data_IF_608346870401
#
_entry.id   IF_608346870401
#
_cell.length_a   1.000
_cell.length_b   1.000
_cell.length_c   1.000
_cell.angle_alpha   90.00
_cell.angle_beta   90.00
_cell.angle_gamma   90.00
#
_symmetry.space_group_name_H-M   'P 1'
#
loop_
_entity.id
_entity.type
_entity.pdbx_description
1 polymer ?
#
# COMPACT_ATOMS: atom_id res chain seq x y z
N UNK A 1 -11.08 -17.46 -12.01
CA UNK A 1 -10.05 -17.93 -13.00
C UNK A 1 -8.99 -19.19 -12.89
N UNK A 2 -8.40 -19.14 -11.57
CA UNK A 2 -7.40 -19.93 -11.20
C UNK A 2 -7.46 -21.02 -10.13
N UNK A 3 -8.62 -21.77 -10.00
CA UNK A 3 -8.97 -23.08 -9.63
C UNK A 3 -9.59 -23.94 -10.30
N UNK A 4 -10.76 -23.38 -11.40
CA UNK A 4 -10.49 -24.41 -12.63
C UNK A 4 -9.88 -25.22 -13.12
N UNK A 5 -9.00 -24.78 -13.82
CA UNK A 5 -8.35 -25.97 -14.08
C UNK A 5 -7.54 -26.53 -13.96
N UNK A 6 -7.61 -26.54 -12.15
CA UNK A 6 -6.64 -27.66 -11.55
C UNK A 6 -7.80 -28.58 -10.79
N UNK A 7 -8.95 -28.31 -11.52
CA UNK A 7 -10.32 -28.44 -10.60
C UNK A 7 -10.50 -29.93 -12.00
N UNK A 8 -10.52 -28.74 -13.33
CA UNK A 8 -10.58 -29.44 -14.30
C UNK A 8 -9.40 -31.21 -14.73
N UNK A 9 -8.50 -30.82 -13.92
CA UNK A 9 -7.79 -31.94 -14.01
C UNK A 9 -7.67 -33.26 -13.21
N UNK A 10 -8.54 -33.21 -12.21
CA UNK A 10 -8.67 -33.94 -11.26
C UNK A 10 -10.40 -34.81 -11.60
N UNK A 11 -11.14 -34.15 -12.63
CA UNK A 11 -12.94 -34.41 -13.16
C UNK A 11 -12.76 -35.58 -14.29
N UNK A 12 -13.62 -36.54 -14.52
CA UNK A 12 -13.42 -37.63 -15.26
C UNK A 12 -14.05 -36.65 -16.21
N UNK A 13 -13.45 -35.41 -17.10
CA UNK A 13 -13.59 -35.19 -18.27
C UNK A 13 -12.71 -35.78 -19.34
N UNK A 14 -13.02 -35.67 -20.63
CA UNK A 14 -12.67 -36.18 -21.99
C UNK A 14 -10.81 -35.59 -21.86
N UNK A 15 -10.33 -36.71 -23.00
CA UNK A 15 -8.87 -36.73 -22.78
C UNK A 15 -8.42 -35.05 -23.28
N UNK A 16 -8.66 -34.67 -24.49
CA UNK A 16 -9.13 -33.62 -25.02
C UNK A 16 -8.97 -32.49 -24.09
N UNK A 17 -9.93 -32.49 -23.26
CA UNK A 17 -10.42 -31.12 -22.34
C UNK A 17 -9.30 -30.68 -21.18
N UNK A 18 -8.82 -32.18 -20.55
CA UNK A 18 -7.84 -32.14 -19.80
C UNK A 18 -6.76 -32.00 -20.33
N UNK A 19 -6.05 -31.60 -21.16
CA UNK A 19 -4.72 -31.63 -21.91
C UNK A 19 -4.83 -30.29 -22.49
N UNK A 20 -5.98 -29.54 -22.72
CA UNK A 20 -5.96 -28.07 -22.89
C UNK A 20 -5.99 -27.26 -21.70
N UNK A 21 -6.05 -27.97 -20.31
CA UNK A 21 -6.46 -27.50 -18.87
C UNK A 21 -5.07 -27.86 -18.50
N UNK A 22 -4.26 -28.70 -18.69
CA UNK A 22 -3.04 -29.06 -18.83
C UNK A 22 -2.17 -27.94 -19.12
N UNK A 23 -2.36 -27.62 -20.45
CA UNK A 23 -1.51 -26.71 -21.27
C UNK A 23 -1.26 -25.33 -20.59
N UNK A 24 -2.76 -24.87 -19.99
CA UNK A 24 -3.32 -23.51 -19.24
C UNK A 24 -2.67 -23.27 -17.82
N UNK A 25 -2.07 -24.74 -17.69
CA UNK A 25 -1.51 -24.59 -15.52
C UNK A 25 -0.19 -24.36 -16.26
N UNK A 26 0.52 -25.13 -17.20
CA UNK A 26 2.08 -24.78 -17.25
C UNK A 26 2.63 -23.91 -17.60
N UNK A 27 1.87 -23.00 -19.00
CA UNK A 27 1.89 -21.58 -18.98
C UNK A 27 2.03 -21.00 -17.61
N UNK A 28 1.06 -20.79 -16.49
CA UNK A 28 0.65 -20.42 -15.33
C UNK A 28 2.12 -20.69 -14.81
N UNK A 29 2.59 -21.42 -14.70
CA UNK A 29 3.88 -22.30 -13.82
C UNK A 29 4.99 -21.60 -14.58
N UNK A 30 4.83 -21.62 -15.63
CA UNK A 30 5.98 -20.82 -16.37
C UNK A 30 6.19 -19.12 -16.05
N UNK A 31 4.93 -18.42 -16.20
CA UNK A 31 4.79 -17.17 -15.82
C UNK A 31 5.27 -16.93 -14.52
N UNK A 32 4.74 -17.71 -13.68
CA UNK A 32 4.58 -17.49 -11.94
C UNK A 32 5.78 -17.47 -10.91
N UNK A 33 6.68 -18.62 -11.69
CA UNK A 33 7.69 -18.92 -10.87
C UNK A 33 8.89 -18.07 -11.26
N UNK A 34 8.95 -17.88 -12.06
CA UNK A 34 10.24 -16.78 -12.48
C UNK A 34 9.85 -15.44 -12.11
N UNK A 35 8.46 -14.65 -11.97
CA UNK A 35 8.09 -13.74 -10.87
C UNK A 35 8.77 -13.83 -9.46
N UNK A 36 8.28 -14.75 -8.70
CA UNK A 36 8.09 -15.59 -7.72
C UNK A 36 9.71 -15.61 -7.62
N UNK A 37 10.58 -15.89 -7.89
CA UNK A 37 11.81 -16.39 -7.57
C UNK A 37 12.83 -14.65 -7.88
N UNK A 38 12.42 -13.47 -8.78
CA UNK A 38 12.58 -12.28 -8.67
C UNK A 38 12.27 -11.39 -7.43
N UNK A 39 10.85 -11.92 -7.07
CA UNK A 39 10.28 -11.05 -6.05
C UNK A 39 11.45 -11.55 -4.58
N UNK A 40 11.51 -13.17 -4.81
CA UNK A 40 12.15 -13.37 -3.50
C UNK A 40 13.81 -12.96 -3.49
N UNK A 41 14.59 -12.82 -4.52
CA UNK A 41 15.75 -12.02 -4.49
C UNK A 41 15.73 -10.68 -4.19
N UNK A 42 14.84 -9.90 -4.92
CA UNK A 42 14.47 -8.72 -4.25
C UNK A 42 14.57 -8.46 -3.02
N UNK A 43 13.68 -9.44 -2.46
CA UNK A 43 13.38 -8.90 -1.05
C UNK A 43 14.13 -9.62 0.21
N UNK A 44 15.15 -10.71 -0.62
CA UNK A 44 16.72 -10.93 0.11
C UNK A 44 17.42 -9.76 0.21
N UNK A 45 17.69 -9.26 -1.36
CA UNK A 45 18.30 -7.47 -1.07
C UNK A 45 17.87 -7.00 -0.37
N UNK A 46 16.41 -6.34 -0.32
CA UNK A 46 15.94 -5.54 0.33
C UNK A 46 16.53 -5.92 1.58
N UNK A 47 16.13 -7.21 2.61
CA UNK A 47 16.25 -7.21 3.91
C UNK A 47 17.83 -6.93 4.20
N UNK A 48 19.17 -7.90 3.38
CA UNK A 48 20.30 -7.43 2.95
C UNK A 48 20.65 -6.19 3.65
N UNK A 49 19.67 -5.18 2.47
CA UNK A 49 20.19 -3.29 2.48
C UNK A 49 19.73 -2.99 3.80
N UNK A 50 18.22 -3.35 4.58
CA UNK A 50 17.87 -2.60 5.70
C UNK A 50 18.86 -3.20 6.76
N UNK A 51 19.19 -4.40 6.85
CA UNK A 51 19.99 -5.10 8.16
C UNK A 51 21.49 -4.40 8.35
N UNK A 52 22.10 -3.96 6.82
CA UNK A 52 23.96 -3.35 6.80
C UNK A 52 23.12 -1.88 7.47
N UNK A 53 21.95 -1.55 7.06
CA UNK A 53 21.88 0.21 7.28
C UNK A 53 21.56 0.22 9.07
N UNK A 54 21.53 -0.94 9.67
CA UNK A 54 20.71 -0.84 10.97
C UNK A 54 21.64 -1.07 11.85
N UNK A 55 22.25 -2.54 11.42
CA UNK A 55 23.11 -3.68 12.62
C UNK A 55 24.38 -2.79 12.93
N UNK A 56 25.14 -2.01 11.95
CA UNK A 56 26.35 -1.41 12.63
C UNK A 56 26.27 0.09 13.42
N UNK A 57 25.16 0.63 13.20
CA UNK A 57 24.98 2.04 14.18
C UNK A 57 24.62 0.92 15.01
N UNK A 58 23.17 0.04 15.59
CA UNK A 58 23.17 0.25 17.06
C UNK A 58 24.37 -0.68 17.26
N UNK A 59 25.52 -1.48 16.81
CA UNK A 59 26.29 -2.10 17.89
C UNK A 59 27.58 -0.84 18.40
N UNK A 60 27.34 0.54 17.24
CA UNK A 60 28.13 1.61 17.89
C UNK A 60 27.96 2.04 18.88
N UNK A 61 26.29 2.58 18.83
CA UNK A 61 25.78 2.96 19.85
C UNK A 61 25.80 1.92 21.50
N UNK A 62 25.51 0.49 21.14
CA UNK A 62 25.95 -0.58 22.36
C UNK A 62 27.31 -0.87 22.62
N UNK A 63 28.05 -0.07 22.11
CA UNK A 63 29.32 -0.31 22.56
C UNK A 63 29.60 1.14 23.50
N UNK A 64 29.16 2.14 22.61
CA UNK A 64 28.80 3.81 23.57
C UNK A 64 28.21 3.67 24.37
N UNK A 65 27.64 2.88 25.10
CA UNK A 65 26.97 2.79 26.18
C UNK A 65 27.33 2.21 27.07
N UNK A 66 28.20 1.12 26.85
CA UNK A 66 29.60 0.15 27.48
C UNK A 66 30.14 1.33 28.35
N UNK A 67 30.49 2.19 27.20
CA UNK A 67 31.73 3.01 28.10
C UNK A 67 31.53 3.82 28.85
N UNK A 68 29.99 4.54 28.65
CA UNK A 68 29.22 5.34 29.58
C UNK A 68 29.02 4.83 30.65
N UNK A 69 28.27 3.56 30.97
CA UNK A 69 28.37 2.65 31.90
C UNK A 69 29.76 2.40 32.44
N UNK A 70 30.60 2.79 32.20
CA UNK A 70 32.07 2.35 32.67
C UNK A 70 32.60 4.17 33.37
N UNK A 71 31.59 4.97 33.04
CA UNK A 71 31.91 6.27 33.46
C UNK A 71 32.86 7.07 32.66
N UNK A 72 32.66 6.95 31.38
CA UNK A 72 33.70 7.54 30.83
C UNK A 72 32.35 8.64 29.94
N UNK A 73 31.92 9.96 30.51
CA UNK A 73 31.07 11.06 29.87
C UNK A 73 31.62 11.89 28.85
N UNK A 74 33.02 11.58 28.61
CA UNK A 74 33.42 12.46 27.26
C UNK A 74 33.15 12.10 26.53
N UNK A 75 32.93 10.85 25.98
CA UNK A 75 32.11 10.07 24.54
C UNK A 75 31.48 10.90 23.89
N UNK A 76 31.66 11.39 22.75
CA UNK A 76 30.53 11.64 21.64
C UNK A 76 30.33 10.21 20.89
N UNK A 77 28.95 10.03 21.00
CA UNK A 77 28.45 9.12 19.66
C UNK A 77 28.39 9.66 18.16
N UNK A 78 29.13 9.16 17.35
CA UNK A 78 29.05 9.85 15.92
C UNK A 78 28.88 8.70 15.54
N UNK A 79 27.58 8.80 14.21
CA UNK A 79 27.48 7.73 13.50
C UNK A 79 28.02 8.18 11.53
N UNK A 80 28.12 7.54 11.00
CA UNK A 80 28.59 7.36 9.46
C UNK A 80 26.93 8.49 8.77
N UNK A 81 27.64 9.39 8.14
CA UNK A 81 26.48 10.15 6.98
C UNK A 81 24.84 8.97 6.70
N UNK A 82 25.89 7.86 6.08
CA UNK A 82 24.63 6.79 5.56
C UNK A 82 23.88 5.93 6.54
N UNK A 83 23.60 6.10 8.02
CA UNK A 83 23.28 5.57 9.08
C UNK A 83 21.80 6.37 9.42
N UNK A 84 20.73 5.22 9.69
CA UNK A 84 19.49 5.91 9.96
C UNK A 84 19.06 6.86 11.41
N UNK A 85 20.22 6.43 12.37
CA UNK A 85 20.15 6.96 13.76
C UNK A 85 20.91 8.25 14.31
N UNK A 86 20.96 8.73 12.87
CA UNK A 86 21.45 10.24 13.67
C UNK A 86 20.85 11.51 14.68
N UNK A 87 19.19 11.06 14.45
CA UNK A 87 18.79 11.65 15.43
C UNK A 87 18.86 11.23 17.15
N UNK A 88 18.88 10.00 17.45
CA UNK A 88 19.07 9.40 18.37
C UNK A 88 20.40 9.69 19.11
N UNK A 89 21.38 10.05 18.35
CA UNK A 89 23.05 9.91 18.28
C UNK A 89 22.92 11.46 19.07
N UNK A 90 22.35 12.54 18.32
CA UNK A 90 22.12 13.80 19.07
C UNK A 90 21.62 13.99 20.16
N UNK A 91 20.52 13.06 20.50
CA UNK A 91 19.74 13.56 21.70
C UNK A 91 20.33 12.85 22.70
N UNK A 92 21.31 11.45 22.73
CA UNK A 92 22.19 10.89 23.03
C UNK A 92 22.66 12.19 23.60
N UNK A 93 24.02 12.73 22.48
CA UNK A 93 25.49 13.49 22.91
C UNK A 93 24.69 14.59 23.87
N UNK A 94 23.52 15.58 23.50
CA UNK A 94 22.72 16.26 24.24
C UNK A 94 22.85 16.41 25.61
N UNK A 95 22.11 15.00 25.88
CA UNK A 95 21.81 14.17 27.52
C UNK A 95 22.98 14.43 28.12
N UNK A 96 24.25 13.64 27.39
CA UNK A 96 26.21 13.57 27.98
C UNK A 96 26.47 15.00 28.28
N UNK A 97 26.08 15.78 27.34
CA UNK A 97 26.48 17.04 27.97
C UNK A 97 25.94 17.66 28.99
N UNK A 98 24.45 17.58 29.30
CA UNK A 98 23.67 17.79 30.24
C UNK A 98 24.32 17.24 31.55
N UNK A 99 24.83 15.78 31.51
CA UNK A 99 25.36 15.26 32.92
C UNK A 99 26.41 15.92 33.20
N UNK A 100 27.58 15.85 31.93
CA UNK A 100 28.76 16.39 32.36
C UNK A 100 28.92 17.78 33.17
N UNK A 101 28.00 18.49 32.38
CA UNK A 101 27.05 19.56 33.02
C UNK A 101 26.81 20.28 34.34
N UNK A 102 25.94 19.14 34.69
CA UNK A 102 25.42 18.83 35.81
C UNK A 102 26.64 18.03 37.12
N UNK A 103 27.53 17.55 36.82
CA UNK A 103 28.47 16.69 37.75
C UNK A 103 29.38 17.91 38.10
N UNK A 104 29.82 18.55 36.89
CA UNK A 104 30.60 19.65 37.35
C UNK A 104 30.06 20.70 38.21
N UNK A 105 28.85 21.03 38.04
CA UNK A 105 28.30 22.02 39.07
C UNK A 105 28.16 21.72 40.15
N UNK A 106 27.42 20.21 40.44
CA UNK A 106 27.65 19.68 42.23
C UNK A 106 29.32 19.64 42.79
N UNK A 107 29.96 19.42 41.91
CA UNK A 107 31.50 19.26 42.17
C UNK A 107 32.19 20.68 42.80
N UNK A 108 31.37 21.41 41.82
CA UNK A 108 32.19 23.07 42.19
C UNK A 108 31.12 23.61 43.07
N UNK A 109 30.11 22.98 43.71
CA UNK A 109 29.63 23.52 44.70
C UNK A 109 30.05 22.59 46.01
N UNK A 110 30.32 21.61 45.84
CA UNK A 110 30.85 20.63 46.91
C UNK A 110 31.96 21.13 47.74
N UNK A 111 32.76 21.36 46.34
CA UNK A 111 34.51 22.40 46.81
C UNK A 111 34.04 23.10 47.55
N UNK A 112 33.27 24.05 47.17
CA UNK A 112 33.04 25.79 47.84
C UNK A 112 32.44 24.97 49.08
N UNK A 113 31.20 24.09 49.05
CA UNK A 113 30.83 23.91 50.52
C UNK A 113 31.94 23.08 51.66
N UNK A 114 32.78 22.58 51.30
CA UNK A 114 33.93 22.00 52.14
C UNK A 114 34.92 23.30 52.66
N UNK A 115 35.35 24.03 51.75
CA UNK A 115 36.10 24.50 51.68
C UNK A 115 35.49 25.79 52.78
N UNK A 116 34.20 26.42 52.93
CA UNK A 116 33.42 26.71 54.06
C UNK A 116 33.01 26.27 55.40
N UNK A 117 33.22 24.90 55.47
CA UNK A 117 33.38 24.22 56.57
C UNK A 117 34.27 24.03 57.13
N UNK A 118 34.78 23.96 56.12
CA UNK A 118 36.74 23.71 57.27
C UNK A 118 37.22 25.35 57.56
N UNK A 119 36.57 26.86 56.74
CA UNK A 119 36.79 27.92 57.51
C UNK A 119 36.10 27.79 58.88
N UNK A 120 34.76 27.90 58.99
CA UNK A 120 34.37 27.30 60.13
C UNK A 120 35.29 26.51 61.18
N UNK A 121 35.35 25.42 60.53
CA UNK A 121 36.12 24.52 61.75
C UNK A 121 37.45 24.98 62.25
N UNK A 122 38.33 25.62 61.18
CA UNK A 122 39.41 26.53 61.89
C UNK A 122 39.57 27.68 62.89
N UNK A 123 38.34 28.05 62.33
CA UNK A 123 37.79 28.89 63.34
C UNK A 123 37.67 28.68 64.36
N UNK A 124 36.74 27.55 65.09
CA UNK A 124 36.03 26.77 66.24
C UNK A 124 37.48 26.57 66.46
N UNK A 125 38.54 26.04 66.17
CA UNK A 125 39.39 25.82 66.43
C UNK A 125 40.62 26.64 67.20
N UNK A 126 40.29 27.83 66.77
CA UNK A 126 40.87 29.51 67.27
C UNK A 126 40.57 29.55 68.40
N UNK A 127 39.25 29.21 68.88
CA UNK A 127 38.73 29.82 70.22
C UNK A 127 39.25 29.09 71.44
N UNK A 128 39.33 30.09 72.53
CA UNK A 128 39.25 29.29 73.93
C UNK A 128 38.55 28.60 74.17
N UNK A 129 38.73 27.44 74.90
CA UNK A 129 37.87 26.67 75.49
C UNK A 129 36.50 25.98 74.35
N UNK A 130 36.88 25.27 73.46
CA UNK A 130 36.07 24.94 72.48
C UNK A 130 36.43 23.56 72.93
N UNK A 131 35.20 23.12 72.77
CA UNK A 131 34.51 21.23 73.17
C UNK A 131 35.21 20.32 72.32
N UNK A 132 36.00 19.95 72.90
CA UNK A 132 36.86 18.80 71.47
C UNK A 132 35.95 17.90 71.08
N UNK A 133 34.85 17.45 71.70
CA UNK A 133 34.11 16.44 71.29
C UNK A 133 33.01 17.13 69.93
N UNK A 134 32.67 18.09 70.37
CA UNK A 134 31.93 18.61 68.66
C UNK A 134 32.73 18.87 67.55
N UNK A 135 34.52 19.11 68.14
CA UNK A 135 35.35 19.72 66.76
C UNK A 135 35.45 18.04 66.22
N UNK A 136 35.81 17.33 66.83
CA UNK A 136 35.70 15.72 66.56
C UNK A 136 34.28 15.30 65.43
N UNK A 137 33.14 15.63 66.04
CA UNK A 137 32.04 15.21 65.13
C UNK A 137 32.37 16.38 63.74
N UNK A 138 32.78 18.01 63.61
CA UNK A 138 32.98 18.27 62.07
C UNK A 138 34.10 18.11 61.59
N UNK A 139 34.98 17.07 62.47
CA UNK A 139 36.43 16.99 61.33
C UNK A 139 35.90 15.63 61.24
N UNK A 140 34.96 14.66 61.76
CA UNK A 140 34.60 13.38 60.81
C UNK A 140 33.87 13.44 59.99
N UNK A 141 32.56 14.86 60.42
CA UNK A 141 31.56 15.35 58.88
C UNK A 141 32.54 15.99 57.61
N UNK A 142 34.12 16.54 57.84
CA UNK A 142 34.60 17.15 56.81
C UNK A 142 35.54 15.84 55.92
N UNK A 143 36.02 14.61 56.41
CA UNK A 143 36.28 13.24 56.47
C UNK A 143 35.67 12.85 55.30
N UNK A 144 34.32 12.42 55.95
CA UNK A 144 32.84 11.88 54.89
C UNK A 144 33.00 12.36 53.73
N UNK A 145 32.84 14.29 53.74
CA UNK A 145 32.92 14.67 52.31
C UNK A 145 33.82 15.04 51.54
N UNK A 146 34.95 14.33 52.07
CA UNK A 146 35.99 14.10 51.00
C UNK A 146 36.05 12.62 50.39
N UNK A 147 35.36 11.55 50.54
CA UNK A 147 35.07 10.52 50.29
C UNK A 147 33.74 10.75 49.12
N UNK A 148 32.97 11.69 49.54
CA UNK A 148 32.07 11.83 48.44
C UNK A 148 32.49 12.19 47.08
N UNK A 149 33.76 13.22 47.29
CA UNK A 149 34.68 13.82 46.03
C UNK A 149 35.58 12.74 45.50
N UNK A 150 35.67 11.83 45.88
CA UNK A 150 36.87 10.78 45.71
C UNK A 150 35.92 10.13 44.67
N UNK A 151 34.50 9.71 45.15
CA UNK A 151 33.55 9.02 44.44
C UNK A 151 33.19 9.95 43.02
N UNK A 152 33.02 10.91 43.02
CA UNK A 152 32.59 12.09 42.16
C UNK A 152 33.97 11.84 41.01
N UNK A 153 35.33 11.64 41.25
CA UNK A 153 36.25 11.75 40.86
C UNK A 153 36.38 10.15 39.78
N UNK A 154 35.78 9.15 39.91
CA UNK A 154 36.05 7.76 39.19
C UNK A 154 35.38 8.26 38.14
N UNK A 155 34.50 9.10 37.61
CA UNK A 155 33.83 9.73 36.36
C UNK A 155 35.08 10.59 35.63
N UNK A 156 35.38 10.12 34.56
CA UNK A 156 36.04 11.09 33.52
C UNK A 156 35.01 12.17 32.72
N UNK A 157 35.53 12.92 33.10
CA UNK A 157 34.61 14.14 32.46
C UNK A 157 36.07 14.78 31.49
N UNK A 158 35.01 15.12 30.60
CA UNK A 158 36.14 16.35 29.45
C UNK A 158 36.76 17.63 29.78
N UNK A 159 37.84 17.69 30.10
CA UNK A 159 38.51 18.83 30.64
C UNK A 159 38.34 19.62 29.83
N UNK A 160 37.49 20.95 30.09
CA UNK A 160 36.88 21.83 29.69
C UNK A 160 37.88 22.33 28.42
N UNK A 161 37.57 22.07 27.00
CA UNK A 161 38.49 23.19 26.54
C UNK A 161 37.77 24.37 26.16
N UNK A 162 38.25 24.98 27.06
CA UNK A 162 38.43 26.34 27.15
C UNK A 162 38.96 27.38 26.09
N UNK A 163 38.85 27.16 25.29
CA UNK A 163 39.54 27.03 23.91
C UNK A 163 39.27 26.92 22.98
N UNK A 164 38.07 27.60 22.37
CA UNK A 164 37.78 27.66 20.63
C UNK A 164 36.35 28.04 21.04
N UNK A 165 36.31 29.17 20.78
CA UNK A 165 35.35 30.01 19.49
C UNK A 165 34.24 29.24 19.60
N UNK A 166 32.79 30.74 19.99
CA UNK A 166 31.71 30.87 19.66
C UNK A 166 30.68 29.40 19.14
N UNK A 167 30.37 29.46 20.01
CA UNK A 167 28.85 28.67 19.63
C UNK A 167 27.34 29.54 19.60
N UNK A 168 27.46 30.78 19.59
CA UNK A 168 26.87 31.70 19.34
C UNK A 168 26.21 31.44 17.95
N UNK A 169 24.83 30.65 17.93
CA UNK A 169 24.33 30.43 16.99
C UNK A 169 23.18 29.10 17.06
N UNK A 170 22.27 29.65 18.13
CA UNK A 170 20.99 28.45 17.53
C UNK A 170 20.70 29.16 16.05
N UNK A 171 21.05 28.54 15.51
CA UNK A 171 20.62 28.41 14.22
C UNK A 171 19.56 27.56 14.37
N UNK A 172 17.92 27.62 14.38
CA UNK A 172 16.64 27.22 13.82
C UNK A 172 17.04 26.46 12.47
N UNK A 173 17.74 25.19 12.58
CA UNK A 173 17.89 24.68 10.98
C UNK A 173 16.47 24.29 11.22
N UNK A 174 15.95 24.90 9.82
CA UNK A 174 14.52 24.60 9.93
C UNK A 174 13.76 23.02 9.48
N UNK A 175 13.03 23.03 10.14
CA UNK A 175 12.40 21.59 10.37
C UNK A 175 12.85 21.05 8.97
N UNK A 176 13.92 19.75 9.26
CA UNK A 176 14.25 19.08 8.39
C UNK A 176 12.84 18.32 7.46
N UNK A 177 12.52 18.70 6.60
CA UNK A 177 11.69 18.44 5.24
C UNK A 177 12.20 17.13 5.05
N UNK A 178 11.54 15.84 5.90
CA UNK A 178 12.26 15.01 5.61
C UNK A 178 11.64 14.12 4.11
N UNK A 179 13.05 14.62 3.04
CA UNK A 179 12.32 14.42 1.59
C UNK A 179 12.18 12.66 1.67
N UNK A 180 11.18 12.51 0.63
CA UNK A 180 10.27 10.91 0.61
C UNK A 180 11.90 10.62 0.10
N UNK A 181 12.10 8.92 0.97
CA UNK A 181 13.16 7.91 0.25
C UNK A 181 12.81 7.43 -0.73
N UNK A 182 14.05 7.58 -1.33
CA UNK A 182 14.15 6.11 -2.88
C UNK A 182 13.67 5.15 -2.93
N UNK A 183 13.51 4.34 -1.67
CA UNK A 183 12.90 3.69 -1.00
C UNK A 183 11.62 3.07 -0.55
N UNK A 184 11.16 4.27 0.14
CA UNK A 184 9.40 4.63 0.20
C UNK A 184 9.02 4.85 -1.24
N UNK A 185 9.68 5.47 -1.92
CA UNK A 185 8.69 5.40 -3.26
C UNK A 185 8.49 4.10 -4.16
N UNK A 186 9.68 3.19 -3.80
CA UNK A 186 9.90 2.02 -4.77
C UNK A 186 8.78 0.76 -4.13
N UNK A 187 8.44 1.41 -2.96
CA UNK A 187 7.52 0.47 -2.32
C UNK A 187 6.49 0.82 -2.09
N UNK A 188 6.31 1.60 -2.43
CA UNK A 188 4.77 2.55 -2.80
C UNK A 188 4.24 1.97 -3.86
N UNK A 189 5.25 2.74 -5.32
CA UNK A 189 5.07 1.48 -6.72
C UNK A 189 4.63 0.41 -6.66
N UNK A 190 5.89 -0.45 -5.99
CA UNK A 190 5.53 -2.13 -5.84
C UNK A 190 4.24 -2.01 -5.04
N UNK A 191 3.77 -1.63 -3.82
CA UNK A 191 2.40 -2.14 -3.44
C UNK A 191 1.53 -1.58 -4.52
N UNK A 192 1.36 -0.28 -4.98
CA UNK A 192 0.36 0.20 -6.17
C UNK A 192 0.57 -0.76 -7.17
N UNK A 193 1.59 -1.25 -7.95
CA UNK A 193 1.49 -2.41 -8.91
C UNK A 193 1.01 -3.45 -8.56
N UNK A 194 1.33 -4.17 -7.48
CA UNK A 194 0.52 -5.16 -7.05
C UNK A 194 -0.83 -5.36 -6.97
N UNK A 195 -1.55 -4.20 -6.77
CA UNK A 195 -2.91 -3.47 -6.47
C UNK A 195 -3.56 -3.91 -7.86
N UNK A 196 -2.70 -3.00 -8.68
CA UNK A 196 -3.13 -2.31 -10.03
C UNK A 196 -3.48 -3.96 -10.75
N UNK A 197 -2.62 -4.75 -10.79
CA UNK A 197 -2.59 -6.02 -11.40
C UNK A 197 -3.97 -6.83 -11.13
N UNK A 198 -4.45 -6.38 -10.10
CA UNK A 198 -5.80 -7.14 -9.74
C UNK A 198 -6.95 -6.43 -9.93
N UNK A 199 -6.58 -4.84 -9.69
CA UNK A 199 -8.27 -4.22 -9.71
C UNK A 199 -8.46 -3.64 -10.88
N UNK A 200 -7.51 -3.43 -12.06
CA UNK A 200 -7.75 -3.14 -13.75
C UNK A 200 -8.71 -4.42 -14.09
N UNK A 201 -8.24 -5.59 -14.35
CA UNK A 201 -9.40 -6.04 -14.46
C UNK A 201 -10.45 -6.60 -14.19
N UNK A 202 -10.18 -6.85 -12.84
CA UNK A 202 -11.53 -6.55 -12.14
C UNK A 202 -12.64 -5.37 -12.76
N UNK A 203 -12.22 -4.21 -12.34
CA UNK A 203 -12.84 -3.23 -12.88
C UNK A 203 -13.33 -3.11 -14.39
N UNK A 204 -12.46 -3.51 -15.03
CA UNK A 204 -12.80 -3.66 -16.19
C UNK A 204 -13.72 -4.36 -16.56
N UNK A 205 -13.76 -5.85 -16.02
CA UNK A 205 -15.10 -6.53 -15.97
C UNK A 205 -16.11 -6.42 -15.43
N UNK A 206 -16.34 -5.41 -14.67
CA UNK A 206 -17.32 -4.95 -13.80
C UNK A 206 -17.97 -3.76 -15.07
N UNK A 207 -17.67 -2.92 -15.49
CA UNK A 207 -17.92 -2.29 -16.45
C UNK A 207 -18.74 -2.89 -17.71
N UNK A 208 -18.14 -3.80 -18.43
CA UNK A 208 -18.49 -4.56 -19.70
C UNK A 208 -19.76 -5.80 -19.04
N UNK A 209 -19.60 -5.79 -17.73
CA UNK A 209 -20.95 -6.64 -17.66
C UNK A 209 -22.10 -5.58 -17.29
N UNK A 210 -21.89 -4.52 -16.61
CA UNK A 210 -22.52 -3.19 -16.78
C UNK A 210 -23.44 -3.01 -17.93
N UNK A 211 -22.38 -3.01 -19.04
CA UNK A 211 -22.52 -2.56 -20.30
C UNK A 211 -23.78 -3.51 -21.20
N UNK A 212 -23.37 -4.85 -20.86
CA UNK A 212 -24.15 -5.76 -21.15
C UNK A 212 -25.56 -5.83 -20.85
N UNK A 213 -25.64 -5.44 -19.67
CA UNK A 213 -27.27 -5.37 -19.22
C UNK A 213 -28.22 -4.23 -20.05
N UNK A 214 -27.36 -3.10 -20.53
CA UNK A 214 -28.23 -2.35 -21.44
C UNK A 214 -28.96 -2.58 -22.19
N UNK A 215 -28.10 -3.73 -23.41
CA UNK A 215 -28.34 -4.70 -24.05
C UNK A 215 -29.44 -5.77 -24.29
N UNK A 216 -30.05 -6.62 -22.97
CA UNK A 216 -30.41 -7.56 -22.50
C UNK A 216 -32.05 -6.88 -22.16
N UNK A 217 -31.63 -5.55 -21.60
CA UNK A 217 -32.90 -4.72 -21.09
C UNK A 217 -33.51 -4.19 -22.13
N UNK A 218 -32.92 -3.31 -23.04
CA UNK A 218 -33.11 -2.54 -24.53
C UNK A 218 -34.07 -3.64 -25.09
N UNK A 219 -33.51 -5.08 -25.44
CA UNK A 219 -33.96 -6.13 -26.50
C UNK A 219 -35.66 -6.52 -25.44
N UNK A 220 -35.58 -6.54 -24.44
CA UNK A 220 -37.08 -7.17 -23.77
C UNK A 220 -37.72 -5.73 -24.18
N UNK A 221 -37.24 -5.02 -23.75
CA UNK A 221 -38.12 -3.81 -23.74
C UNK A 221 -39.36 -3.19 -25.16
N UNK A 222 -38.29 -3.77 -26.09
CA UNK A 222 -38.76 -3.74 -27.40
C UNK A 222 -39.70 -4.31 -27.89
N UNK A 223 -39.54 -6.14 -27.20
CA UNK A 223 -40.18 -6.85 -27.52
C UNK A 223 -41.37 -6.89 -26.86
N UNK A 224 -41.58 -6.18 -25.62
CA UNK A 224 -42.57 -5.75 -24.86
C UNK A 224 -43.65 -4.79 -25.50
N UNK A 225 -43.00 -3.96 -25.66
CA UNK A 225 -44.12 -2.75 -27.09
C UNK A 225 -44.52 -3.34 -28.08
N UNK A 226 -43.87 -4.10 -28.60
CA UNK A 226 -44.02 -5.15 -29.60
C UNK A 226 -45.46 -6.12 -29.37
N UNK A 227 -45.38 -6.41 -28.33
CA UNK A 227 -46.39 -7.34 -27.60
C UNK A 227 -47.56 -6.33 -27.75
N UNK A 228 -47.64 -5.30 -27.12
CA UNK A 228 -48.52 -3.93 -27.22
C UNK A 228 -49.14 -4.33 -28.34
N UNK A 229 -48.34 -3.70 -28.97
CA UNK A 229 -48.54 -2.71 -30.81
C UNK A 229 -49.30 -3.52 -30.88
N UNK A 230 -49.20 -4.55 -31.34
CA UNK A 230 -49.80 -6.42 -31.64
C UNK A 230 -51.00 -5.96 -31.39
N UNK A 231 -51.14 -6.00 -30.35
CA UNK A 231 -52.80 -6.15 -29.24
C UNK A 231 -53.89 -5.06 -29.90
N UNK A 232 -53.30 -4.22 -29.76
CA UNK A 232 -53.99 -2.74 -30.35
C UNK A 232 -54.17 -2.54 -31.82
N UNK A 233 -53.08 -3.22 -32.87
CA UNK A 233 -53.27 -2.84 -34.25
C UNK A 233 -53.44 -4.21 -35.00
N UNK A 234 -53.37 -5.45 -34.70
CA UNK A 234 -53.22 -6.57 -34.97
C UNK A 234 -51.79 -6.92 -36.40
N UNK A 235 -50.83 -5.93 -36.36
CA UNK A 235 -49.79 -6.41 -36.79
C UNK A 235 -48.52 -5.69 -35.74
N UNK A 236 -47.05 -5.92 -36.29
CA UNK A 236 -46.06 -6.01 -35.52
C UNK A 236 -45.25 -4.59 -36.42
N UNK A 237 -44.56 -3.67 -36.14
CA UNK A 237 -43.95 -2.90 -36.35
C UNK A 237 -42.34 -2.71 -36.11
N UNK A 238 -41.79 -2.63 -37.55
CA UNK A 238 -40.14 -2.90 -37.35
C UNK A 238 -39.35 -1.44 -37.16
N UNK A 239 -40.47 -0.03 -36.77
CA UNK A 239 -40.15 0.98 -36.43
C UNK A 239 -40.15 1.34 -35.03
N UNK A 240 -39.46 1.64 -34.56
CA UNK A 240 -38.93 1.44 -33.11
C UNK A 240 -40.30 3.11 -32.43
N UNK A 241 -39.68 4.52 -33.00
CA UNK A 241 -41.33 5.08 -33.10
C UNK A 241 -42.36 5.18 -33.15
N UNK A 242 -42.96 4.21 -33.90
CA UNK A 242 -44.64 3.55 -34.38
C UNK A 242 -44.38 2.77 -32.98
N UNK A 243 -43.67 1.87 -31.93
CA UNK A 243 -44.46 1.27 -31.08
C UNK A 243 -43.95 2.06 -29.72
N UNK A 244 -43.21 3.32 -29.53
CA UNK A 244 -43.08 3.73 -28.47
C UNK A 244 -42.11 4.24 -27.84
N UNK A 245 -40.58 3.45 -28.06
CA UNK A 245 -39.76 2.70 -27.73
C UNK A 245 -38.72 4.27 -27.89
N UNK A 246 -38.62 4.61 -26.52
CA UNK A 246 -37.59 5.53 -25.84
C UNK A 246 -37.20 5.48 -24.82
N UNK A 247 -35.70 5.06 -24.65
CA UNK A 247 -35.27 4.70 -23.72
C UNK A 247 -35.07 6.04 -23.02
N UNK A 248 -34.72 5.89 -21.62
CA UNK A 248 -34.33 7.01 -20.49
C UNK A 248 -33.35 6.36 -19.77
N UNK A 249 -31.83 6.03 -19.53
CA UNK A 249 -31.53 7.12 -20.40
C UNK A 249 -31.31 6.69 -21.73
N UNK A 250 -31.08 7.11 -22.79
CA UNK A 250 -30.56 6.69 -24.04
C UNK A 250 -29.53 5.77 -24.15
N UNK A 251 -30.02 4.90 -25.30
CA UNK A 251 -28.51 4.09 -25.42
C UNK A 251 -27.69 4.39 -25.65
N UNK A 252 -26.40 3.91 -24.70
CA UNK A 252 -25.36 4.42 -25.37
C UNK A 252 -24.21 3.17 -25.89
N UNK A 253 -24.37 2.04 -25.50
CA UNK A 253 -23.28 0.96 -26.33
C UNK A 253 -24.16 -0.16 -27.15
N UNK A 254 -25.49 0.03 -27.46
CA UNK A 254 -25.82 -0.66 -28.22
C UNK A 254 -27.16 -0.18 -29.15
N UNK A 255 -26.73 -0.34 -30.53
CA UNK A 255 -27.97 -0.50 -31.81
C UNK A 255 -28.69 -1.73 -31.71
N UNK A 256 -30.06 -0.81 -31.45
CA UNK A 256 -31.23 -1.99 -31.96
C UNK A 256 -31.70 -1.86 -33.75
N UNK A 257 -32.33 -3.12 -34.16
CA UNK A 257 -32.83 -3.24 -35.39
C UNK A 257 -33.70 -4.73 -35.08
N UNK A 258 -34.96 -4.39 -35.59
CA UNK A 258 -36.28 -5.28 -35.67
C UNK A 258 -36.15 -5.81 -36.80
N UNK A 259 -36.69 -7.45 -37.04
CA UNK A 259 -36.80 -7.86 -38.48
C UNK A 259 -38.00 -8.52 -37.92
N UNK A 260 -39.01 -8.00 -38.95
CA UNK A 260 -40.31 -8.76 -39.02
C UNK A 260 -40.05 -10.27 -40.16
N UNK A 261 -40.57 -11.36 -39.63
CA UNK A 261 -40.57 -12.68 -40.69
C UNK A 261 -42.03 -12.84 -40.66
N UNK A 262 -42.70 -12.03 -41.63
CA UNK A 262 -44.40 -12.08 -41.79
C UNK A 262 -44.31 -13.01 -43.04
N UNK A 263 -44.94 -14.11 -42.77
CA UNK A 263 -45.82 -14.93 -43.89
C UNK A 263 -47.28 -15.01 -43.88
N UNK A 264 -48.00 -15.16 -44.46
CA UNK A 264 -49.44 -14.93 -44.47
C UNK A 264 -50.06 -15.84 -43.29
N UNK A 265 -49.43 -16.75 -42.79
CA UNK A 265 -49.79 -18.11 -41.40
C UNK A 265 -48.74 -17.52 -40.49
N UNK A 266 -47.73 -16.95 -40.11
CA UNK A 266 -46.74 -16.48 -39.79
C UNK A 266 -45.74 -15.60 -39.31
N UNK A 267 -46.79 -14.81 -37.55
CA UNK A 267 -45.92 -13.50 -37.33
C UNK A 267 -44.75 -13.86 -36.59
N UNK A 268 -43.87 -13.96 -36.98
CA UNK A 268 -42.46 -13.80 -36.44
C UNK A 268 -41.71 -12.61 -36.21
N UNK A 269 -41.15 -12.65 -35.14
CA UNK A 269 -40.27 -11.00 -35.19
C UNK A 269 -38.90 -11.80 -34.60
N UNK A 270 -37.72 -11.09 -34.98
CA UNK A 270 -36.20 -11.08 -34.43
C UNK A 270 -36.34 -9.57 -33.80
N UNK A 271 -35.87 -9.26 -32.60
CA UNK A 271 -35.22 -7.77 -31.93
C UNK A 271 -33.96 -8.52 -31.66
N UNK A 272 -33.11 -8.01 -32.11
CA UNK A 272 -31.40 -7.78 -31.91
C UNK A 272 -30.93 -6.48 -31.92
N UNK A 273 -29.96 -6.26 -30.53
CA UNK A 273 -28.96 -5.32 -29.69
C UNK A 273 -27.79 -5.63 -30.16
N UNK A 274 -26.73 -4.76 -31.05
CA UNK A 274 -25.60 -4.88 -31.55
C UNK A 274 -25.04 -3.81 -30.70
N UNK A 275 -23.86 -4.12 -29.98
CA UNK A 275 -22.90 -3.40 -29.48
C UNK A 275 -21.50 -3.25 -30.04
N UNK A 276 -20.47 -2.49 -29.91
CA UNK A 276 -19.20 -2.74 -29.48
C UNK A 276 -18.13 -2.39 -28.25
N UNK A 277 -18.33 -3.59 -27.70
CA UNK A 277 -18.15 -2.68 -25.58
C UNK A 277 -16.30 -2.66 -25.98
N UNK A 278 -15.62 -4.06 -26.77
CA UNK A 278 -14.61 -4.00 -26.39
C UNK A 278 -13.47 -4.38 -27.67
N UNK A 279 -13.95 -3.80 -28.55
CA UNK A 279 -13.35 -3.66 -30.10
C UNK A 279 -13.77 -4.82 -31.30
N UNK A 280 -14.31 -5.41 -30.42
CA UNK A 280 -15.07 -6.67 -31.66
C UNK A 280 -16.41 -6.38 -31.74
N UNK A 281 -17.57 -6.47 -32.61
CA UNK A 281 -18.80 -5.87 -33.18
C UNK A 281 -19.26 -7.51 -33.34
N UNK A 282 -18.44 -8.13 -33.22
CA UNK A 282 -19.01 -10.15 -33.27
C UNK A 282 -19.63 -10.66 -32.39
N UNK A 283 -18.73 -10.68 -30.84
CA UNK A 283 -19.53 -11.20 -29.33
C UNK A 283 -20.53 -10.41 -28.60
N UNK A 284 -20.41 -8.92 -29.01
CA UNK A 284 -21.66 -7.62 -28.31
C UNK A 284 -23.01 -7.85 -28.99
N UNK A 285 -23.84 -9.27 -29.15
CA UNK A 285 -24.87 -8.56 -29.27
C UNK A 285 -26.30 -9.67 -28.66
N UNK A 286 -27.26 -9.32 -28.65
CA UNK A 286 -28.55 -9.93 -27.77
C UNK A 286 -29.64 -9.91 -28.96
N UNK A 287 -30.12 -11.19 -29.09
CA UNK A 287 -31.17 -11.42 -29.95
C UNK A 287 -32.16 -12.32 -28.65
N UNK A 288 -33.53 -11.70 -29.72
CA UNK A 288 -34.59 -12.18 -28.91
C UNK A 288 -35.69 -12.37 -29.84
N UNK A 289 -36.15 -13.83 -30.35
CA UNK A 289 -36.76 -14.29 -31.09
C UNK A 289 -38.27 -14.94 -30.67
N UNK A 290 -39.34 -14.54 -31.30
CA UNK A 290 -40.64 -14.78 -30.74
C UNK A 290 -41.09 -15.80 -31.76
N UNK A 291 -41.64 -16.71 -31.79
CA UNK A 291 -42.10 -17.19 -33.25
C UNK A 291 -43.91 -17.69 -32.45
N UNK A 292 -44.29 -17.47 -33.81
CA UNK A 292 -46.11 -17.79 -33.86
C UNK A 292 -46.47 -18.92 -32.94
N UNK A 293 -45.95 -19.65 -32.09
CA UNK A 293 -46.34 -20.30 -31.01
C UNK A 293 -46.13 -19.46 -29.84
N UNK A 294 -45.50 -18.48 -29.42
CA UNK A 294 -45.97 -17.27 -28.52
C UNK A 294 -44.44 -17.89 -27.88
N UNK A 295 -43.31 -18.78 -28.09
CA UNK A 295 -42.28 -19.51 -27.46
C UNK A 295 -41.10 -18.17 -28.10
N UNK A 296 -41.02 -17.50 -26.93
CA UNK A 296 -39.40 -16.49 -26.80
C UNK A 296 -38.21 -17.27 -26.38
N UNK A 297 -37.03 -16.80 -27.31
CA UNK A 297 -36.00 -17.30 -27.22
C UNK A 297 -34.73 -16.40 -27.05
N UNK A 298 -34.13 -15.98 -25.63
CA UNK A 298 -32.84 -14.99 -25.71
C UNK A 298 -31.51 -15.81 -25.92
N UNK A 299 -31.08 -14.83 -26.92
CA UNK A 299 -29.39 -15.46 -27.13
C UNK A 299 -28.42 -14.59 -26.68
N UNK A 300 -27.32 -14.64 -26.35
CA UNK A 300 -26.34 -13.32 -26.33
C UNK A 300 -24.94 -14.27 -26.64
N UNK A 301 -24.18 -13.29 -26.58
CA UNK A 301 -22.56 -13.78 -27.73
C UNK A 301 -22.52 -13.56 -29.01
N UNK A 302 -21.89 -14.31 -30.00
CA UNK A 302 -21.81 -13.91 -30.99
C UNK A 302 -22.82 -14.24 -31.88
N UNK A 303 -23.09 -13.23 -32.79
CA UNK A 303 -24.27 -13.50 -33.71
C UNK A 303 -23.98 -12.44 -34.70
N UNK A 304 -23.72 -13.13 -35.89
CA UNK A 304 -23.36 -12.63 -36.99
C UNK A 304 -24.16 -11.32 -37.76
N UNK A 305 -22.96 -10.61 -38.38
CA UNK A 305 -23.17 -9.36 -38.48
C UNK A 305 -24.47 -9.49 -39.83
N UNK A 306 -25.62 -8.57 -39.69
CA UNK A 306 -26.30 -8.29 -40.98
C UNK A 306 -25.76 -7.23 -42.02
N UNK A 307 -25.77 -8.18 -43.35
CA UNK A 307 -24.87 -6.79 -44.35
C UNK A 307 -26.32 -5.90 -44.06
N UNK A 308 -25.94 -4.32 -44.20
CA UNK A 308 -26.74 -3.07 -44.77
C UNK A 308 -27.69 -3.55 -45.64
N UNK A 309 -27.47 -4.07 -46.83
CA UNK A 309 -28.28 -4.30 -47.71
C UNK A 309 -28.57 -5.09 -48.28
N UNK A 310 -28.79 -6.51 -47.43
CA UNK A 310 -29.58 -8.01 -47.47
C UNK A 310 -31.00 -7.68 -47.23
N UNK A 311 -31.81 -7.32 -48.10
CA UNK A 311 -32.93 -8.73 -47.80
C UNK A 311 -32.68 -9.78 -48.25
N UNK A 312 -33.03 -10.61 -47.79
CA UNK A 312 -32.97 -12.27 -47.52
C UNK A 312 -33.44 -13.02 -47.35
N UNK A 313 -34.53 -13.35 -47.91
CA UNK A 313 -35.31 -14.47 -47.95
C UNK A 313 -34.54 -15.98 -48.07
N UNK A 314 -34.28 -16.82 -47.10
CA UNK A 314 -33.72 -17.95 -47.55
C UNK A 314 -32.30 -18.43 -47.37
N UNK A 315 -32.32 -19.18 -46.06
CA UNK A 315 -31.44 -19.92 -45.85
C UNK A 315 -30.02 -19.42 -45.16
N UNK A 316 -29.89 -19.88 -43.57
CA UNK A 316 -28.72 -20.15 -42.33
C UNK A 316 -27.19 -19.96 -43.01
N UNK A 317 -26.64 -19.02 -42.27
CA UNK A 317 -25.29 -19.48 -41.96
C UNK A 317 -24.56 -19.44 -40.52
N UNK A 318 -24.18 -20.66 -39.57
CA UNK A 318 -23.69 -20.07 -38.60
C UNK A 318 -22.51 -19.81 -38.50
N UNK A 319 -21.71 -19.30 -37.36
CA UNK A 319 -20.70 -18.51 -37.28
C UNK A 319 -19.92 -18.11 -36.08
N UNK A 320 -19.59 -19.22 -34.75
CA UNK A 320 -18.76 -18.51 -34.02
C UNK A 320 -17.70 -19.94 -34.55
N UNK A 321 -16.40 -19.54 -34.38
CA UNK A 321 -15.85 -20.94 -34.25
C UNK A 321 -15.44 -21.37 -33.09
N UNK A 322 -15.56 -22.29 -33.43
CA UNK A 322 -15.21 -23.77 -32.53
C UNK A 322 -13.57 -23.59 -31.76
#
# INVERSE_FOLDING_TARGET
PYVLPALKLIAPLPLEERALAAQQFLAFGQTLWPALAVLIVAAAVFSLHLTHRLAGPLHRLHQSARELAQGNLTLRVRLRRGDELHELAHVANTALVNLDQAFGDIRAHGAHSQAAVGRVVEALRAQPGANPEYLADWEEALKESDQLEAVLQRFRFAERLQGQGGWMGTRRRGQNQRGITLIELLIALAIVGILSSVAIPAYLNYVEHARTVEGNTAVRDVARLLDAYYVDTGAYSDNLATIGYSPVPPLRYYTILIKLKESDEEKDYEVRATGNLDGDVTHDAWVLEKKTDGTKTLRHGCISKVNPKDKLVGKIVYGCAD
#
